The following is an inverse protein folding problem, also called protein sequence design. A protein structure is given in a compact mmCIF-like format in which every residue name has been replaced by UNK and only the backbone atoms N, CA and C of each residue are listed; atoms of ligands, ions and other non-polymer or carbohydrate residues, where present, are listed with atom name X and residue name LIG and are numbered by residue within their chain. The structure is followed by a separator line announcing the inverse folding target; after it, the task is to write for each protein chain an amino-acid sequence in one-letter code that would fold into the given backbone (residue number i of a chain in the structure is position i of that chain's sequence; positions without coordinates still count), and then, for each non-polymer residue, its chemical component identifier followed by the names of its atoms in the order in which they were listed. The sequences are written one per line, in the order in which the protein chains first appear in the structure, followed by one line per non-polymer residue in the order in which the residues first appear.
data_IF_381796164807
#
_entry.id   IF_381796164807
#
_cell.length_a   1.000
_cell.length_b   1.000
_cell.length_c   1.000
_cell.angle_alpha   90.00
_cell.angle_beta   90.00
_cell.angle_gamma   90.00
#
_symmetry.space_group_name_H-M   'P 1'
#
loop_
_entity.id
_entity.type
_entity.pdbx_description
1 polymer ?
#
# COMPACT_ATOMS: atom_id res chain seq x y z
N UNK A 1 -3.89 -9.20 7.09
CA UNK A 1 -3.19 -7.66 7.02
C UNK A 1 -1.97 -7.93 5.47
N UNK A 2 -2.32 -7.29 4.94
CA UNK A 2 -2.15 -7.37 3.87
C UNK A 2 -0.41 -6.88 3.39
N UNK A 3 0.38 -7.97 3.18
CA UNK A 3 1.82 -7.97 3.30
C UNK A 3 2.52 -6.58 3.18
N UNK A 4 2.98 -5.50 4.43
CA UNK A 4 3.41 -4.28 4.48
C UNK A 4 5.13 -4.97 4.44
N UNK A 5 5.78 -4.33 3.09
CA UNK A 5 6.91 -5.07 2.76
C UNK A 5 8.09 -4.22 3.92
N UNK A 6 8.83 -4.97 4.67
CA UNK A 6 9.29 -3.35 5.80
C UNK A 6 10.75 -3.91 5.92
N UNK A 7 11.31 -2.97 4.91
CA UNK A 7 13.17 -2.81 5.35
C UNK A 7 13.90 -1.97 6.11
N UNK A 8 14.76 -2.52 6.48
CA UNK A 8 15.86 -1.96 7.60
C UNK A 8 17.15 -1.75 7.70
N UNK A 9 17.94 -0.54 7.48
CA UNK A 9 19.02 0.02 6.95
C UNK A 9 19.68 0.59 8.27
N UNK A 10 20.96 0.03 9.12
CA UNK A 10 22.15 0.70 9.92
C UNK A 10 22.71 1.56 8.89
N UNK A 11 22.29 3.49 8.97
CA UNK A 11 23.40 3.99 8.51
C UNK A 11 24.77 4.44 9.56
N UNK A 12 25.46 3.28 9.17
CA UNK A 12 26.45 3.53 10.66
C UNK A 12 27.35 4.64 11.26
N UNK A 13 27.87 5.69 10.07
CA UNK A 13 27.94 6.64 10.21
C UNK A 13 27.33 7.90 10.88
N UNK A 14 25.96 7.32 10.92
CA UNK A 14 24.81 8.14 11.41
C UNK A 14 23.80 7.96 12.65
N UNK A 15 24.31 6.51 13.10
CA UNK A 15 23.73 5.96 14.09
C UNK A 15 22.28 5.71 13.98
N UNK A 16 21.88 5.99 12.69
CA UNK A 16 20.65 5.90 12.81
C UNK A 16 20.38 4.78 12.07
N UNK A 17 18.57 4.07 12.16
CA UNK A 17 18.48 3.46 11.42
C UNK A 17 16.83 4.11 11.13
N UNK A 18 17.04 3.71 9.50
CA UNK A 18 16.23 4.31 7.85
C UNK A 18 15.45 2.88 8.05
N UNK A 19 14.20 3.14 8.25
CA UNK A 19 13.34 2.03 7.49
C UNK A 19 12.34 2.49 6.24
N UNK A 20 12.20 1.36 5.26
CA UNK A 20 11.03 1.72 4.31
C UNK A 20 10.39 0.54 4.52
N UNK A 21 8.79 1.37 4.62
CA UNK A 21 7.68 0.75 4.29
C UNK A 21 6.98 0.97 2.86
N UNK A 22 6.09 -0.05 2.51
CA UNK A 22 5.28 0.03 1.12
C UNK A 22 4.32 -0.36 2.00
N UNK A 23 2.81 -0.27 1.39
CA UNK A 23 1.45 -0.81 1.57
C UNK A 23 0.60 -1.05 0.09
N UNK A 24 0.01 -1.27 0.01
CA UNK A 24 -1.01 -1.43 -1.26
C UNK A 24 -2.60 -1.01 -0.82
N UNK A 25 -2.56 0.63 -1.35
CA UNK A 25 -4.25 1.33 -0.62
C UNK A 25 -4.84 1.45 -2.09
N UNK A 26 -6.20 0.80 -1.50
CA UNK A 26 -7.30 0.93 -2.03
C UNK A 26 -8.11 2.45 -1.78
N UNK A 27 -8.13 3.08 -3.28
CA UNK A 27 -8.42 4.66 -3.16
C UNK A 27 -9.87 4.37 -4.59
N UNK A 28 -10.92 5.55 -3.76
CA UNK A 28 -11.81 5.95 -4.59
C UNK A 28 -11.54 7.63 -4.82
N UNK A 29 -11.83 8.06 -5.88
CA UNK A 29 -11.47 9.03 -6.68
C UNK A 29 -12.83 9.81 -6.62
N UNK A 30 -14.14 9.48 -6.86
CA UNK A 30 -15.06 9.99 -7.03
C UNK A 30 -16.22 9.04 -7.98
N UNK A 31 -14.95 8.73 -9.01
CA UNK A 31 -15.72 7.76 -10.30
C UNK A 31 -14.96 6.08 -10.66
N UNK A 32 -13.70 6.46 -9.62
CA UNK A 32 -12.85 5.09 -10.41
C UNK A 32 -12.41 4.42 -8.82
N UNK A 33 -12.80 3.03 -8.74
CA UNK A 33 -11.55 2.32 -7.78
C UNK A 33 -10.29 2.16 -8.45
N UNK A 34 -9.45 2.41 -7.38
CA UNK A 34 -7.96 2.35 -7.92
C UNK A 34 -7.24 1.31 -6.93
N UNK A 35 -6.01 0.99 -7.05
CA UNK A 35 -4.57 0.98 -6.42
C UNK A 35 -3.63 1.69 -6.73
N UNK A 36 -2.98 2.35 -5.19
CA UNK A 36 -2.03 2.54 -5.15
C UNK A 36 -1.13 1.85 -4.21
N UNK A 37 0.55 2.43 -4.90
CA UNK A 37 1.27 1.51 -3.68
C UNK A 37 2.12 3.17 -2.81
N UNK A 38 1.72 3.04 -1.69
CA UNK A 38 2.01 3.96 -0.69
C UNK A 38 3.40 3.75 -0.14
N UNK A 39 4.62 4.44 -0.26
CA UNK A 39 5.72 3.92 0.70
C UNK A 39 6.53 4.98 1.23
N UNK A 40 7.09 4.58 2.90
CA UNK A 40 7.07 5.35 3.65
C UNK A 40 8.39 5.26 4.00
N UNK A 41 9.42 6.64 4.54
CA UNK A 41 10.42 6.83 4.76
C UNK A 41 10.35 6.69 6.17
N UNK A 42 10.69 6.19 7.53
CA UNK A 42 10.68 6.00 8.74
C UNK A 42 8.92 6.91 8.99
N UNK A 43 8.26 6.11 9.14
CA UNK A 43 6.58 6.35 8.92
C UNK A 43 6.25 7.70 8.20
N UNK A 44 7.33 8.07 7.37
CA UNK A 44 6.44 9.41 6.48
C UNK A 44 6.66 9.09 5.27
N UNK A 45 5.21 9.38 4.65
CA UNK A 45 4.91 9.43 3.12
C UNK A 45 5.53 10.13 2.10
N UNK A 46 6.47 9.01 1.49
CA UNK A 46 7.19 10.27 0.65
C UNK A 46 6.89 9.63 -1.02
N UNK A 47 6.29 8.61 -0.64
CA UNK A 47 5.80 8.31 -2.59
C UNK A 47 4.60 8.19 -2.82
N UNK A 48 4.11 7.89 -3.87
CA UNK A 48 2.86 7.19 -4.28
C UNK A 48 3.03 6.51 -5.66
N UNK A 49 3.33 5.02 -5.57
CA UNK A 49 3.58 4.43 -7.39
C UNK A 49 2.01 4.23 -8.17
N UNK A 50 2.89 3.41 -8.75
CA UNK A 50 1.40 2.48 -9.47
C UNK A 50 0.78 2.55 -9.58
N UNK A 51 -0.31 3.49 -9.63
CA UNK A 51 -1.94 3.70 -10.13
C UNK A 51 -2.72 2.83 -11.08
N UNK A 52 -2.95 2.09 -10.40
CA UNK A 52 -3.72 0.93 -11.43
C UNK A 52 -5.38 0.66 -10.97
N UNK A 53 -5.69 0.90 -12.09
CA UNK A 53 -7.65 0.63 -11.81
C UNK A 53 -8.19 -0.63 -11.63
N UNK A 54 -8.47 -1.00 -10.24
CA UNK A 54 -9.50 -2.05 -9.85
C UNK A 54 -10.59 -2.64 -11.33
N UNK A 55 -9.41 -3.80 -11.36
CA UNK A 55 -10.64 -4.92 -12.39
C UNK A 55 -11.95 -5.25 -12.00
N UNK A 56 -12.65 -5.62 -12.77
CA UNK A 56 -14.15 -6.15 -12.13
C UNK A 56 -13.86 -7.63 -11.62
N UNK A 57 -12.93 -8.00 -11.72
CA UNK A 57 -13.15 -9.48 -11.00
C UNK A 57 -12.11 -9.26 -9.71
N UNK A 58 -11.35 -8.11 -9.56
CA UNK A 58 -11.00 -7.92 -8.43
C UNK A 58 -12.13 -6.92 -7.67
N UNK A 59 -13.13 -6.26 -8.08
CA UNK A 59 -13.99 -5.97 -7.45
C UNK A 59 -15.03 -6.78 -7.04
N UNK A 60 -15.32 -7.56 -7.63
CA UNK A 60 -16.57 -8.34 -7.50
C UNK A 60 -15.49 -9.58 -6.21
N UNK A 61 -14.26 -9.74 -5.97
CA UNK A 61 -13.81 -10.43 -5.17
C UNK A 61 -13.89 -9.63 -3.78
N UNK A 62 -13.09 -8.52 -4.39
CA UNK A 62 -13.00 -7.38 -2.72
C UNK A 62 -14.75 -6.60 -1.71
N UNK A 63 -15.97 -6.96 -3.24
CA UNK A 63 -17.51 -7.05 -2.46
C UNK A 63 -17.96 -8.32 -1.58
N UNK A 64 -17.04 -9.26 -1.98
CA UNK A 64 -17.38 -10.31 -1.58
C UNK A 64 -16.89 -10.78 0.02
N UNK A 65 -15.75 -10.38 0.35
CA UNK A 65 -14.97 -10.10 1.53
C UNK A 65 -15.59 -9.35 2.67
N UNK A 66 -16.18 -7.63 1.80
CA UNK A 66 -16.30 -6.66 2.91
C UNK A 66 -17.98 -6.98 3.00
N UNK A 67 -19.15 -7.78 2.28
CA UNK A 67 -20.02 -8.32 2.41
C UNK A 67 -20.40 -9.41 3.07
N UNK A 68 -19.41 -9.92 3.96
CA UNK A 68 -18.85 -11.01 4.51
C UNK A 68 -19.85 -12.61 4.10
N UNK A 69 -19.94 -12.41 3.00
CA UNK A 69 -20.28 -13.72 1.90
C UNK A 69 -18.90 -14.63 1.92
N UNK A 70 -18.23 -15.15 2.67
CA UNK A 70 -17.33 -16.08 2.40
C UNK A 70 -18.24 -17.43 1.83
#
# INVERSE_FOLDING_TARGET
MPDAQRDERLIEGLKVIETTESDNILRWDGVTLYVEQDVYHNGQLVHRKYRRRVTAEVAKALLSVVSGNH
#
